data_IF_054454379029
#
_entry.id   IF_054454379029
#
_cell.length_a   1.000
_cell.length_b   1.000
_cell.length_c   1.000
_cell.angle_alpha   90.00
_cell.angle_beta   90.00
_cell.angle_gamma   90.00
#
_symmetry.space_group_name_H-M   'P 1'
#
loop_
_entity.id
_entity.type
_entity.pdbx_description
1 polymer ?
#
# COMPACT_ATOMS: atom_id res chain seq x y z
N UNK A 1 33.30 -15.16 -42.81
CA UNK A 1 32.81 -15.72 -42.02
C UNK A 1 32.47 -16.78 -42.31
N UNK A 2 31.75 -17.77 -43.81
CA UNK A 2 30.86 -18.34 -44.33
C UNK A 2 31.86 -20.06 -43.94
N UNK A 3 33.12 -19.34 -44.23
CA UNK A 3 34.24 -20.64 -44.26
C UNK A 3 34.62 -21.41 -42.78
N UNK A 4 34.55 -20.43 -41.85
CA UNK A 4 34.75 -20.39 -40.79
C UNK A 4 33.91 -21.75 -40.17
N UNK A 5 32.39 -21.43 -40.18
CA UNK A 5 31.01 -21.93 -40.21
C UNK A 5 31.50 -23.19 -40.72
N UNK A 6 31.49 -23.42 -41.92
CA UNK A 6 32.20 -24.70 -42.67
C UNK A 6 32.71 -25.28 -41.65
N UNK A 7 34.11 -24.56 -41.50
CA UNK A 7 35.08 -26.02 -41.14
C UNK A 7 34.92 -26.42 -39.08
N UNK A 8 33.90 -25.37 -38.46
CA UNK A 8 33.28 -25.80 -37.33
C UNK A 8 32.35 -27.09 -37.75
N UNK A 9 31.65 -27.08 -38.48
CA UNK A 9 30.46 -27.66 -39.02
C UNK A 9 31.19 -29.35 -39.17
N UNK A 10 32.14 -29.36 -40.03
CA UNK A 10 33.31 -30.40 -40.39
C UNK A 10 33.37 -31.29 -39.52
N UNK A 11 34.38 -30.40 -38.71
CA UNK A 11 35.42 -30.68 -37.46
C UNK A 11 33.86 -31.50 -36.07
N UNK A 12 32.84 -30.56 -36.14
CA UNK A 12 31.36 -31.65 -35.80
C UNK A 12 30.93 -32.57 -36.13
N UNK A 13 30.49 -32.57 -37.07
CA UNK A 13 30.26 -34.43 -37.89
C UNK A 13 31.51 -35.21 -38.19
N UNK A 14 32.71 -35.05 -37.86
CA UNK A 14 33.76 -35.82 -37.40
C UNK A 14 33.76 -36.43 -36.32
N UNK A 15 33.24 -35.56 -34.99
CA UNK A 15 33.32 -35.82 -34.19
C UNK A 15 32.21 -36.39 -33.46
N UNK A 16 31.06 -37.13 -34.12
CA UNK A 16 30.30 -37.84 -34.24
C UNK A 16 30.24 -38.87 -34.05
N UNK A 17 31.41 -39.14 -34.72
CA UNK A 17 31.73 -41.06 -34.18
C UNK A 17 31.99 -40.92 -32.83
N UNK A 18 33.08 -40.16 -32.34
CA UNK A 18 33.29 -40.35 -30.81
C UNK A 18 32.39 -40.34 -29.75
N UNK A 19 32.22 -42.10 -29.22
CA UNK A 19 31.31 -42.10 -28.25
C UNK A 19 30.83 -41.08 -26.82
N UNK A 20 32.57 -40.48 -26.41
CA UNK A 20 32.57 -39.56 -25.52
C UNK A 20 32.00 -38.49 -25.93
N UNK A 21 32.21 -37.74 -27.25
CA UNK A 21 31.70 -36.27 -27.68
C UNK A 21 30.32 -36.39 -27.28
N UNK A 22 29.56 -37.45 -28.29
CA UNK A 22 28.15 -37.77 -28.28
C UNK A 22 27.93 -37.87 -26.78
N UNK A 23 27.87 -38.56 -25.51
CA UNK A 23 27.71 -38.22 -24.64
C UNK A 23 27.72 -37.35 -23.52
N UNK A 24 28.83 -36.39 -24.44
CA UNK A 24 28.79 -35.13 -23.62
C UNK A 24 27.53 -34.15 -24.13
N UNK A 25 27.34 -34.00 -25.91
CA UNK A 25 26.09 -33.65 -25.69
C UNK A 25 24.69 -33.81 -25.57
N UNK A 26 24.94 -34.94 -25.04
CA UNK A 26 23.02 -35.68 -24.73
C UNK A 26 23.20 -35.37 -23.39
N UNK A 27 24.45 -35.28 -22.43
CA UNK A 27 24.18 -34.70 -21.45
C UNK A 27 24.39 -33.09 -21.08
N UNK A 28 24.31 -31.98 -22.18
CA UNK A 28 24.14 -30.85 -22.12
C UNK A 28 22.36 -30.98 -22.42
N UNK A 29 22.36 -31.68 -23.29
CA UNK A 29 20.79 -31.48 -24.02
C UNK A 29 19.86 -32.03 -22.88
N UNK A 30 19.98 -32.86 -21.70
CA UNK A 30 19.30 -33.20 -20.70
C UNK A 30 19.33 -31.89 -19.88
N UNK A 31 20.42 -31.26 -19.53
CA UNK A 31 20.47 -30.18 -18.60
C UNK A 31 19.65 -29.38 -19.46
N UNK A 32 19.50 -28.72 -20.82
CA UNK A 32 19.15 -27.67 -21.09
C UNK A 32 17.64 -28.13 -20.63
N UNK A 33 17.21 -29.36 -21.09
CA UNK A 33 15.62 -29.45 -21.14
C UNK A 33 15.26 -29.79 -19.82
N UNK A 34 15.93 -30.12 -18.82
CA UNK A 34 15.46 -30.39 -17.54
C UNK A 34 15.70 -28.74 -16.72
N UNK A 35 16.34 -27.85 -17.07
CA UNK A 35 16.32 -26.37 -16.52
C UNK A 35 15.52 -26.10 -17.11
N UNK A 36 14.87 -26.14 -18.51
CA UNK A 36 13.45 -25.30 -19.18
C UNK A 36 12.46 -25.41 -18.28
N UNK A 37 12.12 -27.26 -17.93
CA UNK A 37 11.05 -27.54 -17.35
C UNK A 37 10.69 -26.52 -15.91
N UNK A 38 12.05 -26.52 -15.39
CA UNK A 38 12.01 -26.47 -13.64
C UNK A 38 11.86 -24.52 -13.79
N UNK A 39 12.04 -23.98 -14.40
CA UNK A 39 11.72 -22.49 -14.78
C UNK A 39 10.19 -22.39 -14.85
N UNK A 40 9.83 -22.99 -16.10
CA UNK A 40 8.14 -22.81 -16.34
C UNK A 40 7.34 -23.15 -15.17
N UNK A 41 7.82 -24.43 -14.10
CA UNK A 41 7.12 -24.86 -13.01
C UNK A 41 6.97 -23.34 -11.78
N UNK A 42 8.53 -22.79 -11.60
CA UNK A 42 8.78 -21.59 -10.99
C UNK A 42 7.43 -20.67 -10.97
N UNK A 43 7.88 -20.19 -12.17
CA UNK A 43 7.03 -19.10 -12.68
C UNK A 43 5.32 -19.45 -12.61
N UNK A 44 4.95 -20.64 -13.09
CA UNK A 44 3.40 -20.96 -12.96
C UNK A 44 3.03 -20.89 -11.54
N UNK A 45 3.94 -21.65 -10.61
CA UNK A 45 3.88 -21.30 -8.90
C UNK A 45 3.24 -19.74 -8.35
N UNK A 46 4.85 -19.12 -9.06
CA UNK A 46 4.86 -17.79 -8.41
C UNK A 46 3.46 -17.17 -8.94
N UNK A 47 2.87 -17.15 -10.31
CA UNK A 47 1.86 -16.29 -10.35
C UNK A 47 0.70 -16.88 -9.91
N UNK A 48 0.56 -17.93 -9.88
CA UNK A 48 -0.60 -18.66 -8.74
C UNK A 48 -0.59 -17.96 -7.46
N UNK A 49 0.46 -18.51 -7.38
CA UNK A 49 0.72 -17.69 -5.36
C UNK A 49 0.02 -16.48 -5.82
N UNK A 50 -0.21 -15.17 -6.73
CA UNK A 50 -0.14 -13.90 -6.67
C UNK A 50 -1.52 -13.78 -6.75
N UNK A 51 -2.12 -14.68 -7.23
CA UNK A 51 -3.36 -14.92 -8.13
C UNK A 51 -4.02 -15.14 -6.70
N UNK A 52 -4.01 -16.13 -5.88
CA UNK A 52 -4.54 -16.28 -4.31
C UNK A 52 -4.51 -15.53 -3.56
N UNK A 53 -3.29 -14.63 -3.42
CA UNK A 53 -3.15 -13.37 -2.65
C UNK A 53 -3.88 -12.34 -3.13
N UNK A 54 -4.13 -11.86 -4.70
CA UNK A 54 -5.41 -11.31 -4.86
C UNK A 54 -7.02 -11.31 -4.28
N UNK A 55 -6.78 -12.44 -4.75
CA UNK A 55 -8.29 -12.86 -4.71
C UNK A 55 -8.69 -13.12 -3.17
N UNK A 56 -7.77 -13.42 -2.08
CA UNK A 56 -7.61 -13.55 -0.97
C UNK A 56 -7.81 -11.23 -0.14
N UNK A 57 -7.08 -10.97 -0.75
CA UNK A 57 -7.11 -9.39 -0.32
C UNK A 57 -8.83 -9.04 -0.99
N UNK A 58 -9.18 -9.39 -1.40
CA UNK A 58 -10.41 -9.03 -2.57
C UNK A 58 -11.73 -9.82 -1.40
N UNK A 59 -11.68 -10.57 -1.28
CA UNK A 59 -12.48 -11.15 -0.09
C UNK A 59 -12.81 -10.64 1.24
N UNK A 60 -10.99 -10.49 1.48
CA UNK A 60 -10.91 -9.61 3.10
C UNK A 60 -11.81 -8.23 2.60
N UNK A 61 -11.62 -7.27 1.66
CA UNK A 61 -11.84 -5.93 1.25
C UNK A 61 -13.76 -5.93 1.60
N UNK A 62 -14.06 -6.89 0.90
CA UNK A 62 -15.52 -7.29 0.28
C UNK A 62 -16.34 -7.68 1.72
N UNK A 63 -15.70 -8.46 2.83
CA UNK A 63 -15.90 -8.72 4.31
C UNK A 63 -16.16 -7.74 5.25
N UNK A 64 -14.76 -6.96 5.16
CA UNK A 64 -14.67 -5.50 5.43
C UNK A 64 -16.03 -4.61 5.50
N UNK A 65 -16.57 -4.50 3.69
CA UNK A 65 -17.37 -3.34 3.52
C UNK A 65 -18.68 -3.48 3.30
N UNK A 66 -19.04 -5.32 4.00
CA UNK A 66 -20.51 -6.13 4.47
C UNK A 66 -20.53 -5.67 5.78
N UNK A 67 -19.44 -5.78 6.69
CA UNK A 67 -19.30 -5.38 8.10
C UNK A 67 -19.71 -4.00 8.68
N UNK A 68 -18.87 -3.05 7.59
CA UNK A 68 -19.29 -2.32 7.82
C UNK A 68 -20.81 -1.85 7.44
N UNK A 69 -21.48 -1.88 6.04
CA UNK A 69 -22.95 -1.69 5.76
C UNK A 69 -23.69 -2.13 7.13
N UNK A 70 -23.07 -3.50 7.50
CA UNK A 70 -24.12 -4.04 9.03
C UNK A 70 -23.75 -2.98 10.17
N UNK A 71 -22.78 -2.31 10.10
CA UNK A 71 -22.85 -1.53 11.53
C UNK A 71 -23.48 -0.50 11.26
N UNK A 72 -23.75 0.22 10.03
CA UNK A 72 -24.43 1.64 9.69
C UNK A 72 -25.96 1.04 9.56
N UNK A 73 -26.07 0.04 8.87
CA UNK A 73 -27.80 -0.61 9.02
C UNK A 73 -27.90 -0.67 10.63
N UNK A 74 -27.21 -1.02 11.79
CA UNK A 74 -27.40 -1.14 13.32
C UNK A 74 -27.37 0.11 13.75
N UNK A 75 -26.80 1.16 13.38
CA UNK A 75 -26.77 2.55 13.62
C UNK A 75 -28.10 3.29 13.33
N UNK A 76 -28.25 3.27 12.14
CA UNK A 76 -29.73 3.60 11.47
C UNK A 76 -30.83 3.28 12.35
N UNK A 77 -30.82 1.98 13.10
CA UNK A 77 -31.75 1.38 13.67
C UNK A 77 -32.23 2.11 14.98
N UNK A 78 -30.74 2.71 15.67
CA UNK A 78 -30.43 3.09 16.97
C UNK A 78 -31.50 4.42 17.57
N UNK A 79 -31.75 4.19 18.70
CA UNK A 79 -32.49 5.77 19.38
C UNK A 79 -31.39 6.93 19.17
N UNK A 80 -30.70 6.76 19.36
CA UNK A 80 -29.60 8.19 18.91
C UNK A 80 -29.69 8.71 17.05
N UNK A 81 -29.66 7.77 16.11
CA UNK A 81 -29.90 8.15 14.89
C UNK A 81 -31.20 8.89 14.74
N UNK A 82 -32.17 8.33 15.74
CA UNK A 82 -33.49 8.85 15.62
C UNK A 82 -33.99 10.49 16.17
N UNK A 83 -33.33 10.85 17.71
CA UNK A 83 -33.12 11.60 17.80
C UNK A 83 -32.30 12.82 17.06
N UNK A 84 -30.79 12.49 16.25
CA UNK A 84 -30.81 13.31 15.44
C UNK A 84 -30.89 13.50 14.31
N UNK A 85 -31.58 12.69 13.84
CA UNK A 85 -32.99 12.79 12.52
C UNK A 85 -34.04 13.99 13.54
N UNK A 86 -34.27 13.98 14.36
CA UNK A 86 -35.35 14.49 14.47
C UNK A 86 -34.98 15.88 14.80
N UNK A 87 -33.79 16.35 15.34
CA UNK A 87 -32.96 17.48 15.50
C UNK A 87 -33.16 18.09 14.06
N UNK A 88 -32.18 17.37 13.20
CA UNK A 88 -32.07 17.68 12.03
C UNK A 88 -33.33 18.65 11.27
N UNK A 89 -34.24 17.18 11.13
CA UNK A 89 -35.24 17.39 9.97
C UNK A 89 -36.62 18.32 10.69
N UNK A 90 -36.67 18.57 12.03
CA UNK A 90 -37.77 19.04 12.79
C UNK A 90 -37.62 19.82 13.68
N UNK A 91 -36.08 20.41 14.18
CA UNK A 91 -35.68 21.37 15.00
C UNK A 91 -35.95 20.92 16.20
N UNK A 92 -35.77 19.89 16.56
CA UNK A 92 -36.84 19.10 17.82
C UNK A 92 -35.86 19.63 19.07
N UNK A 93 -35.57 19.82 20.19
CA UNK A 93 -34.25 19.48 21.13
C UNK A 93 -35.52 18.01 22.04
N UNK A 94 -34.43 17.68 23.09
CA UNK A 94 -35.01 17.02 24.18
C UNK A 94 -36.06 17.78 25.30
N UNK A 95 -36.77 17.01 25.93
CA UNK A 95 -37.05 17.70 26.85
C UNK A 95 -37.05 18.73 27.73
N UNK A 96 -37.06 19.97 27.81
CA UNK A 96 -36.40 20.77 28.65
C UNK A 96 -34.76 21.37 27.84
N UNK A 97 -34.63 21.34 26.57
CA UNK A 97 -33.48 22.33 25.77
C UNK A 97 -34.24 23.02 24.57
N UNK A 98 -33.33 24.46 24.61
CA UNK A 98 -33.59 25.09 23.77
C UNK A 98 -33.29 25.51 22.91
N UNK A 99 -33.60 24.98 21.61
CA UNK A 99 -33.17 24.74 20.03
C UNK A 99 -33.35 26.11 19.61
N UNK A 100 -31.83 26.91 19.00
CA UNK A 100 -31.86 27.86 18.57
C UNK A 100 -31.07 27.68 16.87
N UNK A 101 -32.15 28.21 15.50
CA UNK A 101 -31.85 28.35 14.18
C UNK A 101 -30.78 29.95 14.19
N UNK A 102 -29.73 29.57 13.95
CA UNK A 102 -28.53 30.62 13.65
C UNK A 102 -28.93 30.55 11.90
N UNK A 103 -29.11 32.27 11.45
CA UNK A 103 -28.61 31.85 10.12
C UNK A 103 -27.29 31.91 9.91
N UNK A 104 -26.61 31.55 8.77
CA UNK A 104 -25.48 31.22 8.42
C UNK A 104 -24.35 32.30 8.62
N UNK A 105 -25.01 33.66 7.67
CA UNK A 105 -24.34 34.60 8.28
C UNK A 105 -23.86 34.99 8.95
N UNK A 106 -24.10 34.59 10.40
CA UNK A 106 -24.31 35.04 11.73
C UNK A 106 -23.36 34.61 12.09
N UNK A 107 -23.21 33.05 12.12
CA UNK A 107 -22.53 31.96 12.42
C UNK A 107 -20.93 31.86 11.75
N UNK A 108 -20.97 32.21 10.19
CA UNK A 108 -19.73 32.29 9.74
C UNK A 108 -18.64 34.00 10.21
N UNK A 109 -19.86 35.06 10.64
CA UNK A 109 -19.29 35.84 10.92
C UNK A 109 -18.59 35.55 12.48
N UNK A 110 -18.50 34.77 13.01
CA UNK A 110 -18.25 34.75 14.64
C UNK A 110 -17.73 33.30 14.72
N UNK A 111 -17.26 32.80 13.56
CA UNK A 111 -16.46 31.82 13.86
C UNK A 111 -14.86 31.75 13.88
N UNK A 112 -13.80 31.65 15.05
CA UNK A 112 -12.79 30.80 14.37
C UNK A 112 -12.30 30.46 13.45
N UNK A 113 -11.57 31.28 12.62
CA UNK A 113 -11.00 30.24 11.41
C UNK A 113 -10.02 29.03 12.02
N UNK A 114 -10.34 28.17 11.91
CA UNK A 114 -9.75 26.72 12.10
C UNK A 114 -8.47 26.88 11.80
N UNK A 115 -7.94 27.76 11.18
CA UNK A 115 -6.54 27.78 10.35
C UNK A 115 -5.34 28.58 11.34
N UNK A 116 -6.04 29.19 12.32
CA UNK A 116 -5.11 30.19 13.61
C UNK A 116 -4.76 29.68 14.60
N UNK A 117 -3.97 28.30 14.65
CA UNK A 117 -3.40 27.90 15.75
C UNK A 117 -2.10 27.12 15.13
N UNK A 118 -1.35 27.73 14.32
CA UNK A 118 -0.21 26.87 13.80
C UNK A 118 0.69 28.41 14.08
N UNK A 119 0.87 28.96 15.22
CA UNK A 119 2.61 29.93 15.02
C UNK A 119 3.55 29.03 14.69
N UNK A 120 3.80 29.56 13.66
CA UNK A 120 5.10 28.81 12.83
C UNK A 120 6.36 29.84 13.86
N UNK A 121 6.81 28.80 14.63
CA UNK A 121 8.53 28.79 15.16
C UNK A 121 8.83 28.73 13.73
N UNK A 122 9.53 29.80 12.94
CA UNK A 122 10.11 30.34 11.46
C UNK A 122 11.38 30.65 12.48
N UNK A 123 11.62 29.70 12.93
CA UNK A 123 13.43 29.52 13.10
C UNK A 123 13.60 29.34 11.30
N UNK A 124 14.19 30.54 11.06
CA UNK A 124 15.10 30.58 9.62
C UNK A 124 15.66 29.03 9.48
N UNK A 125 15.50 28.22 8.93
CA UNK A 125 16.00 26.92 8.52
C UNK A 125 17.18 27.12 7.17
N UNK A 126 18.21 27.28 6.75
CA UNK A 126 18.91 27.82 5.41
C UNK A 126 17.94 26.65 4.82
N UNK A 127 17.80 27.00 3.22
CA UNK A 127 17.17 26.32 2.17
C UNK A 127 18.07 24.84 1.89
N UNK A 128 17.99 23.38 2.79
CA UNK A 128 18.36 22.79 2.44
C UNK A 128 17.71 21.88 1.44
N UNK A 129 18.05 21.14 0.28
CA UNK A 129 17.57 20.35 -0.52
C UNK A 129 16.82 19.33 -0.20
N UNK A 130 15.88 19.19 -1.02
CA UNK A 130 14.50 18.60 -0.45
C UNK A 130 14.93 16.67 -0.15
N UNK A 131 16.17 16.46 -0.96
CA UNK A 131 16.77 14.88 -0.42
C UNK A 131 16.95 14.81 1.19
N UNK A 132 17.85 16.29 1.42
CA UNK A 132 18.15 16.72 3.20
C UNK A 132 17.43 16.47 3.96
N UNK A 133 16.21 17.05 3.54
CA UNK A 133 15.08 17.11 4.50
C UNK A 133 14.46 16.18 5.03
N UNK A 134 13.76 15.11 3.97
CA UNK A 134 13.00 14.00 3.73
C UNK A 134 14.29 13.24 4.39
N UNK A 135 15.91 13.17 4.80
CA UNK A 135 16.70 11.76 5.50
C UNK A 135 16.23 12.37 6.61
N UNK A 136 16.31 13.76 6.71
CA UNK A 136 16.30 14.52 8.02
C UNK A 136 15.22 13.85 9.26
N UNK A 137 13.99 13.88 8.38
CA UNK A 137 12.53 13.87 8.97
C UNK A 137 12.61 12.06 9.27
N UNK A 138 12.87 11.30 8.57
CA UNK A 138 13.29 9.55 8.56
C UNK A 138 13.89 9.62 9.45
N UNK A 139 15.32 10.31 10.08
CA UNK A 139 16.27 9.74 10.95
C UNK A 139 15.50 10.46 12.32
N UNK A 140 14.59 11.50 12.02
CA UNK A 140 14.15 12.30 13.14
C UNK A 140 12.87 11.10 13.98
N UNK A 141 12.18 10.23 13.01
CA UNK A 141 11.40 9.54 12.87
C UNK A 141 11.75 8.28 13.58
N UNK A 142 12.62 7.77 13.13
CA UNK A 142 13.39 6.28 13.98
C UNK A 142 13.86 6.71 14.86
N UNK A 143 14.80 7.62 15.21
CA UNK A 143 15.51 8.03 16.61
C UNK A 143 15.12 9.18 17.72
N UNK A 144 14.13 10.01 17.32
CA UNK A 144 13.25 10.30 18.37
C UNK A 144 12.70 9.78 19.08
N UNK A 145 13.70 8.98 20.44
CA UNK A 145 14.03 8.70 21.95
C UNK A 145 12.24 8.89 22.37
N UNK A 146 11.61 8.40 22.64
CA UNK A 146 10.44 8.71 23.91
C UNK A 146 10.96 9.73 24.52
N UNK A 147 11.05 10.89 24.31
CA UNK A 147 11.28 11.73 25.66
C UNK A 147 9.89 12.30 26.10
N UNK A 148 9.27 11.99 26.93
CA UNK A 148 8.35 12.04 27.75
C UNK A 148 8.36 14.14 28.16
N UNK A 149 7.70 14.68 27.47
CA UNK A 149 7.11 16.03 27.70
C UNK A 149 6.05 16.18 28.28
N UNK A 150 5.30 15.32 29.15
CA UNK A 150 4.11 15.36 29.83
C UNK A 150 3.94 15.51 31.34
N UNK A 151 5.29 16.01 31.96
CA UNK A 151 5.88 15.84 33.18
C UNK A 151 6.68 16.92 33.77
N UNK A 152 6.78 18.17 32.72
CA UNK A 152 7.60 19.20 33.36
C UNK A 152 6.75 20.55 33.66
N UNK A 153 5.41 20.35 33.95
CA UNK A 153 4.41 21.91 34.39
C UNK A 153 3.85 20.83 35.78
N UNK A 154 4.73 21.45 36.86
CA UNK A 154 4.12 21.37 38.55
C UNK A 154 5.81 22.27 39.00
#
# INVERSE_FOLDING_TARGET
MLTKIKTHLKTFVKNLGDLRFVGQVVFVIIILLTSWSGIKAIQTNYELQKRIARLQQEVEVQRLENQNLALENQYLETDRFLELAARRQFGKGAPGEKVYIVPSNVALAHTIDATTTVEEDTEQKAEKPAYQQNLEDWVNFFFRKSDNKLLSSS
#
